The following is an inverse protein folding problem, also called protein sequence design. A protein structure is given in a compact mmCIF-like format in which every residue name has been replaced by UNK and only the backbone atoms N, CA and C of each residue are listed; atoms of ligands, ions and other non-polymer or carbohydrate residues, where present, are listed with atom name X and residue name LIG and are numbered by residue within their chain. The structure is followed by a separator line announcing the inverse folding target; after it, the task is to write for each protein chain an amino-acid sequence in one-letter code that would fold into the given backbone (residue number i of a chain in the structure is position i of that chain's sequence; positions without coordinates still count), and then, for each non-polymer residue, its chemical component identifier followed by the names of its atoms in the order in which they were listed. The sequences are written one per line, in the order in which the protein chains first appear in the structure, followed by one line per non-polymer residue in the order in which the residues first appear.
data_IF_724180833503
#
_entry.id   IF_724180833503
#
_cell.length_a   1.000
_cell.length_b   1.000
_cell.length_c   1.000
_cell.angle_alpha   90.00
_cell.angle_beta   90.00
_cell.angle_gamma   90.00
#
_symmetry.space_group_name_H-M   'P 1'
#
loop_
_entity.id
_entity.type
_entity.pdbx_description
1 polymer ?
#
# COMPACT_ATOMS: atom_id res chain seq x y z
N UNK A 1 37.79 -48.73 51.08
CA UNK A 1 37.63 -47.58 49.88
C UNK A 1 35.87 -47.43 49.47
N UNK A 2 35.83 -46.21 50.28
CA UNK A 2 34.69 -45.74 50.62
C UNK A 2 34.25 -44.68 49.50
N UNK A 3 33.83 -45.10 48.35
CA UNK A 3 33.12 -43.63 47.19
C UNK A 3 32.10 -43.33 47.59
N UNK A 4 32.21 -42.07 47.66
CA UNK A 4 31.17 -40.97 48.16
C UNK A 4 29.60 -40.93 47.09
N UNK A 5 28.52 -42.03 47.29
CA UNK A 5 27.46 -41.51 46.43
C UNK A 5 26.52 -40.07 46.18
N UNK A 6 27.08 -39.05 47.15
CA UNK A 6 26.45 -37.86 46.79
C UNK A 6 27.04 -36.54 46.58
N UNK A 7 28.08 -36.78 45.61
CA UNK A 7 28.38 -35.65 44.35
C UNK A 7 27.49 -35.74 43.15
N UNK A 8 27.20 -36.48 42.46
CA UNK A 8 26.69 -37.06 41.56
C UNK A 8 25.28 -36.82 41.77
N UNK A 9 24.13 -36.62 42.43
CA UNK A 9 22.92 -36.62 42.50
C UNK A 9 23.03 -34.72 42.27
N UNK A 10 24.16 -34.45 43.00
CA UNK A 10 23.83 -32.68 42.63
C UNK A 10 24.17 -32.23 41.42
N UNK A 11 25.17 -32.78 41.00
CA UNK A 11 25.50 -32.57 39.48
C UNK A 11 24.08 -32.46 38.57
N UNK A 12 23.42 -33.63 38.56
CA UNK A 12 22.03 -33.94 38.09
C UNK A 12 20.94 -32.67 38.36
N UNK A 13 21.00 -32.80 39.56
CA UNK A 13 19.69 -31.19 39.76
C UNK A 13 20.20 -29.91 38.97
N UNK A 14 21.27 -29.63 39.14
CA UNK A 14 21.50 -28.12 38.34
C UNK A 14 21.53 -28.17 36.70
N UNK A 15 21.38 -29.37 36.61
CA UNK A 15 21.32 -29.40 35.14
C UNK A 15 19.66 -29.88 34.72
N UNK A 16 18.70 -30.25 35.79
CA UNK A 16 17.06 -29.94 35.39
C UNK A 16 16.93 -28.29 35.99
N UNK A 17 17.59 -27.58 36.50
CA UNK A 17 17.21 -26.57 36.62
C UNK A 17 17.16 -24.90 35.32
N UNK A 18 18.19 -25.69 34.38
CA UNK A 18 18.43 -24.79 32.65
C UNK A 18 17.48 -25.12 32.09
N UNK A 19 16.37 -25.91 32.40
CA UNK A 19 14.97 -24.82 31.73
C UNK A 19 14.90 -23.15 31.75
N UNK A 20 15.96 -22.31 31.62
CA UNK A 20 15.81 -21.03 31.50
C UNK A 20 14.57 -20.93 30.88
N UNK A 21 13.09 -20.35 31.38
CA UNK A 21 12.29 -19.51 30.70
C UNK A 21 13.12 -18.24 29.54
N UNK A 22 13.21 -18.69 28.05
CA UNK A 22 13.74 -18.09 27.38
C UNK A 22 12.63 -16.53 27.18
N UNK A 23 13.92 -15.43 27.29
CA UNK A 23 13.21 -14.17 27.42
C UNK A 23 12.06 -13.87 26.49
N UNK A 24 11.00 -13.24 27.03
CA UNK A 24 10.14 -12.97 25.85
C UNK A 24 10.72 -12.21 25.07
N UNK A 25 10.24 -11.95 23.63
CA UNK A 25 10.27 -11.47 22.26
C UNK A 25 9.92 -10.11 22.28
N UNK A 26 8.57 -9.78 22.21
CA UNK A 26 7.74 -8.21 22.10
C UNK A 26 8.72 -7.37 22.85
N UNK A 27 8.83 -7.09 24.48
CA UNK A 27 9.71 -6.49 24.78
C UNK A 27 11.39 -5.54 24.48
N UNK A 28 11.85 -6.64 23.87
CA UNK A 28 13.36 -6.60 23.01
C UNK A 28 12.43 -5.46 21.81
N UNK A 29 11.47 -5.69 20.75
CA UNK A 29 10.92 -5.10 19.29
C UNK A 29 10.11 -3.89 19.77
N UNK A 30 9.61 -3.36 21.12
CA UNK A 30 8.72 -2.97 21.47
C UNK A 30 9.17 -1.77 21.95
N UNK A 31 9.46 -0.27 21.30
CA UNK A 31 10.21 0.21 22.24
C UNK A 31 9.78 0.73 23.79
N UNK A 32 10.51 1.05 25.06
CA UNK A 32 10.23 1.34 25.99
C UNK A 32 9.30 2.17 26.65
N UNK A 33 7.97 1.87 27.16
CA UNK A 33 6.94 2.70 26.87
C UNK A 33 5.71 2.57 26.10
N UNK A 34 5.81 1.69 25.39
CA UNK A 34 4.68 1.60 24.78
C UNK A 34 3.88 0.57 25.19
N UNK A 35 2.89 0.90 25.35
CA UNK A 35 1.37 0.66 26.17
C UNK A 35 0.97 -0.79 24.83
N UNK A 36 0.15 -1.80 25.40
CA UNK A 36 -0.55 -2.70 24.81
C UNK A 36 -1.48 -2.20 23.54
N UNK A 37 -1.73 -3.01 22.76
CA UNK A 37 -2.00 -2.10 21.75
C UNK A 37 -2.87 -3.64 21.18
N UNK A 38 -4.49 -3.23 21.05
CA UNK A 38 -5.57 -4.31 20.62
C UNK A 38 -6.26 -3.31 19.99
N UNK A 39 -6.80 -3.25 18.33
CA UNK A 39 -7.55 -2.83 17.71
C UNK A 39 -9.00 -3.47 18.23
N UNK A 40 -9.39 -3.49 19.28
CA UNK A 40 -10.77 -4.30 19.26
C UNK A 40 -12.26 -4.15 18.71
N UNK A 41 -12.29 -3.04 18.18
CA UNK A 41 -13.31 -2.53 17.06
C UNK A 41 -12.72 -3.32 15.63
N UNK A 42 -12.01 -3.56 15.38
CA UNK A 42 -11.44 -4.56 14.40
C UNK A 42 -12.72 -5.75 14.34
N UNK A 43 -13.57 -6.14 13.03
CA UNK A 43 -14.66 -6.56 12.62
C UNK A 43 -13.92 -7.96 13.04
N UNK A 44 -14.48 -9.28 12.68
CA UNK A 44 -14.38 -10.29 12.71
C UNK A 44 -15.41 -11.51 12.22
N UNK A 45 -14.93 -12.01 10.91
CA UNK A 45 -15.66 -12.94 10.39
C UNK A 45 -15.10 -14.24 10.28
N UNK A 46 -15.69 -14.89 10.77
CA UNK A 46 -15.58 -16.56 11.18
C UNK A 46 -14.85 -17.12 9.91
N UNK A 47 -14.41 -17.91 9.56
CA UNK A 47 -13.37 -18.37 8.47
C UNK A 47 -13.77 -20.21 8.50
N UNK A 48 -14.82 -20.82 7.54
CA UNK A 48 -14.77 -22.10 6.84
C UNK A 48 -13.28 -22.18 6.39
N UNK A 49 -13.33 -23.48 6.07
CA UNK A 49 -12.28 -24.00 5.52
C UNK A 49 -12.11 -23.27 3.87
N UNK A 50 -10.66 -23.20 3.53
CA UNK A 50 -10.10 -22.36 2.41
C UNK A 50 -10.90 -20.79 2.32
N UNK A 51 -11.37 -20.34 3.28
CA UNK A 51 -11.93 -18.82 2.92
C UNK A 51 -11.32 -18.13 3.95
N UNK A 52 -10.10 -18.40 4.47
CA UNK A 52 -8.99 -17.32 5.51
C UNK A 52 -8.74 -16.22 4.87
N UNK A 53 -8.13 -16.51 3.43
CA UNK A 53 -7.90 -15.07 2.37
C UNK A 53 -9.29 -13.99 2.46
N UNK A 54 -10.29 -14.42 1.76
CA UNK A 54 -11.87 -13.57 1.89
C UNK A 54 -11.74 -12.82 2.96
N UNK A 55 -12.07 -13.46 4.22
CA UNK A 55 -12.40 -13.21 5.53
C UNK A 55 -11.33 -12.18 5.92
N UNK A 56 -10.42 -12.73 5.60
CA UNK A 56 -9.24 -11.60 6.54
C UNK A 56 -9.35 -10.46 5.74
N UNK A 57 -9.79 -10.14 4.48
CA UNK A 57 -9.29 -9.42 3.92
C UNK A 57 -10.59 -8.66 4.02
N UNK A 58 -12.11 -9.26 4.16
CA UNK A 58 -13.70 -8.50 4.47
C UNK A 58 -12.59 -7.80 6.03
N UNK A 59 -12.19 -8.05 6.88
CA UNK A 59 -11.60 -7.62 8.02
C UNK A 59 -11.15 -6.48 8.28
N UNK A 60 -10.34 -6.43 7.58
CA UNK A 60 -9.47 -5.03 6.87
C UNK A 60 -10.20 -3.97 5.86
N UNK A 61 -11.08 -4.47 5.15
CA UNK A 61 -11.54 -3.29 4.32
C UNK A 61 -12.83 -2.82 5.55
N UNK A 62 -13.73 -3.67 5.98
CA UNK A 62 -14.34 -2.91 7.06
C UNK A 62 -13.59 -2.22 7.90
N UNK A 63 -12.46 -2.28 8.50
CA UNK A 63 -12.33 -1.24 9.21
C UNK A 63 -11.60 0.08 8.38
N UNK A 64 -11.41 -0.03 6.49
CA UNK A 64 -11.56 1.07 6.49
C UNK A 64 -12.88 1.86 5.96
N UNK A 65 -13.89 1.13 5.94
CA UNK A 65 -15.21 2.02 6.04
C UNK A 65 -15.65 0.83 4.79
N UNK A 66 -15.43 0.03 4.23
CA UNK A 66 -15.78 -0.92 2.66
C UNK A 66 -16.69 -1.81 3.44
N UNK A 67 -17.89 -1.73 3.19
CA UNK A 67 -19.00 -2.94 3.94
C UNK A 67 -18.54 -4.13 2.22
N UNK A 68 -17.35 -4.79 2.43
CA UNK A 68 -17.44 -6.26 1.82
C UNK A 68 -17.74 -7.06 2.62
N UNK A 69 -18.64 -8.36 1.96
CA UNK A 69 -18.72 -9.63 2.62
C UNK A 69 -17.79 -10.86 2.39
N UNK A 70 -17.28 -11.46 3.37
CA UNK A 70 -16.26 -12.77 3.01
C UNK A 70 -17.00 -13.34 1.55
N UNK A 71 -18.33 -14.20 1.49
CA UNK A 71 -18.55 -14.33 0.13
C UNK A 71 -18.61 -13.37 -0.82
N UNK A 72 -19.03 -12.29 -1.15
CA UNK A 72 -18.43 -11.52 -2.36
C UNK A 72 -16.97 -11.13 -2.84
N UNK A 73 -16.33 -11.20 -1.51
CA UNK A 73 -14.37 -11.62 -1.64
C UNK A 73 -14.28 -12.85 -2.17
N UNK A 74 -15.08 -13.79 -1.81
CA UNK A 74 -14.48 -15.07 -2.42
C UNK A 74 -14.78 -15.35 -4.18
N UNK A 75 -15.88 -14.77 -4.42
CA UNK A 75 -16.03 -14.78 -5.95
C UNK A 75 -14.68 -14.37 -6.44
N UNK A 76 -14.04 -13.28 -5.84
CA UNK A 76 -12.82 -12.53 -6.19
C UNK A 76 -11.50 -12.79 -6.51
N UNK A 77 -11.31 -13.59 -5.48
CA UNK A 77 -10.24 -13.65 -4.61
C UNK A 77 -10.13 -15.51 -4.25
N UNK A 78 -10.85 -16.49 -4.59
CA UNK A 78 -10.54 -17.86 -3.97
C UNK A 78 -10.47 -18.42 -5.43
N UNK A 79 -9.29 -19.24 -5.89
CA UNK A 79 -9.14 -19.82 -6.97
C UNK A 79 -8.96 -21.27 -6.64
N UNK A 80 -9.88 -22.34 -6.81
CA UNK A 80 -10.08 -23.48 -6.51
C UNK A 80 -9.72 -24.34 -6.78
N UNK A 81 -8.32 -24.50 -7.91
CA UNK A 81 -7.51 -24.87 -8.36
C UNK A 81 -6.10 -25.04 -7.06
N UNK A 82 -6.30 -23.83 -6.39
CA UNK A 82 -5.51 -23.74 -5.47
C UNK A 82 -6.01 -24.12 -4.34
N UNK A 83 -7.04 -24.72 -3.61
CA UNK A 83 -7.66 -24.41 -2.18
C UNK A 83 -7.89 -23.15 -1.79
N UNK A 84 -7.63 -21.96 -2.09
CA UNK A 84 -7.16 -20.95 -1.30
C UNK A 84 -7.23 -19.63 -2.48
N UNK A 85 -6.61 -18.52 -1.61
CA UNK A 85 -6.52 -17.27 -2.54
C UNK A 85 -4.70 -17.21 -2.60
N UNK A 86 -3.97 -16.53 -3.52
CA UNK A 86 -2.97 -15.43 -3.56
C UNK A 86 -3.04 -14.15 -3.37
N UNK A 87 -1.71 -14.22 -2.72
CA UNK A 87 -1.62 -12.50 -2.59
C UNK A 87 -1.92 -11.15 -3.47
N UNK A 88 -1.76 -12.03 -4.97
CA UNK A 88 -1.60 -11.09 -5.82
C UNK A 88 -3.18 -10.79 -5.98
N UNK A 89 -4.30 -11.97 -5.80
CA UNK A 89 -5.58 -11.62 -5.99
C UNK A 89 -5.95 -10.59 -4.85
N UNK A 90 -5.83 -10.57 -3.51
CA UNK A 90 -5.79 -9.97 -2.83
C UNK A 90 -5.74 -8.31 -2.83
N UNK A 91 -4.66 -8.16 -3.36
CA UNK A 91 -4.28 -6.66 -3.60
C UNK A 91 -4.94 -6.24 -4.74
N UNK A 92 -5.29 -6.82 -5.79
CA UNK A 92 -6.55 -6.96 -6.71
C UNK A 92 -7.85 -6.48 -6.66
N UNK A 93 -8.06 -6.71 -5.25
CA UNK A 93 -9.71 -6.67 -4.74
C UNK A 93 -9.50 -5.56 -3.95
N UNK A 94 -8.43 -5.48 -3.14
CA UNK A 94 -8.35 -4.05 -2.52
C UNK A 94 -8.01 -3.25 -3.53
N UNK A 95 -7.80 -2.71 -4.00
CA UNK A 95 -7.85 -1.66 -5.18
C UNK A 95 -9.36 -1.61 -6.12
N UNK A 96 -10.12 -2.87 -6.54
CA UNK A 96 -11.04 -2.67 -6.94
C UNK A 96 -12.02 -1.93 -5.91
N UNK A 97 -11.94 -2.28 -4.54
CA UNK A 97 -12.65 -1.63 -3.07
C UNK A 97 -12.34 -0.14 -2.93
N UNK A 98 -11.69 0.35 -3.84
CA UNK A 98 -11.29 1.72 -4.06
C UNK A 98 -10.18 2.18 -2.96
N UNK A 99 -9.00 1.02 -2.22
CA UNK A 99 -8.53 1.02 -1.36
C UNK A 99 -7.03 0.80 -2.02
N UNK A 100 -5.79 1.79 -1.17
CA UNK A 100 -4.59 1.56 -1.48
C UNK A 100 -4.16 -0.07 -0.82
N UNK A 101 -3.73 -1.13 -1.30
CA UNK A 101 -3.03 -1.97 -0.70
C UNK A 101 -1.83 -1.96 -0.62
N UNK A 102 -1.20 -1.76 0.76
CA UNK A 102 0.40 -1.29 0.59
C UNK A 102 0.84 -2.73 1.42
N UNK A 103 1.76 -3.63 0.93
CA UNK A 103 2.41 -4.63 1.25
C UNK A 103 3.70 -3.71 2.62
N UNK A 104 4.02 -3.67 3.35
CA UNK A 104 4.46 -3.32 4.51
C UNK A 104 6.26 -3.94 4.10
N UNK A 105 6.59 -3.89 4.81
CA UNK A 105 8.74 -4.35 5.34
C UNK A 105 8.16 -5.35 5.97
N UNK A 106 8.87 -6.46 5.52
CA UNK A 106 9.23 -7.39 5.58
C UNK A 106 9.41 -7.93 7.34
N UNK A 107 9.64 -6.67 8.16
CA UNK A 107 9.82 -6.65 9.47
C UNK A 107 8.98 -6.47 11.09
N UNK A 108 9.29 -7.51 11.59
CA UNK A 108 8.56 -7.23 13.05
C UNK A 108 8.32 -5.84 13.09
N UNK A 109 9.37 -4.58 13.14
CA UNK A 109 8.82 -2.83 13.72
C UNK A 109 7.84 -2.71 13.15
N UNK A 110 8.11 -3.54 11.31
CA UNK A 110 6.71 -2.67 10.48
C UNK A 110 5.43 -2.77 10.99
N UNK A 111 5.13 -4.44 11.29
CA UNK A 111 4.34 -4.87 11.98
C UNK A 111 3.32 -3.98 12.69
N UNK A 112 4.59 -3.84 14.45
CA UNK A 112 4.29 -2.74 15.59
C UNK A 112 3.96 -1.75 15.21
N UNK A 113 4.60 -1.11 14.23
CA UNK A 113 3.96 0.57 13.92
C UNK A 113 2.68 0.70 13.51
N UNK A 114 2.30 -0.28 12.23
CA UNK A 114 1.21 -0.18 11.84
C UNK A 114 0.29 -0.33 12.81
N UNK A 115 0.41 -1.67 13.70
CA UNK A 115 -0.45 -1.34 15.19
C UNK A 115 -0.77 -0.42 15.88
N UNK A 116 0.53 0.68 15.93
CA UNK A 116 0.50 1.63 17.04
C UNK A 116 0.06 2.63 16.32
N UNK A 117 -0.11 2.46 15.10
CA UNK A 117 -0.70 3.59 13.82
C UNK A 117 -2.52 3.31 13.63
N UNK A 118 -3.58 2.17 15.04
CA UNK A 118 -4.16 1.72 14.71
C UNK A 118 -4.90 0.93 13.48
N UNK A 119 -3.85 0.42 12.50
CA UNK A 119 -3.92 -0.42 11.75
C UNK A 119 -3.76 -1.58 11.69
N UNK A 120 -4.97 -2.78 11.54
CA UNK A 120 -4.41 -4.13 11.61
C UNK A 120 -3.93 -4.81 10.01
N UNK A 121 -3.20 -5.36 10.72
CA UNK A 121 -2.00 -5.84 9.28
C UNK A 121 -2.95 -7.52 9.05
N UNK A 122 -2.75 -7.44 7.89
CA UNK A 122 -3.37 -8.78 7.09
C UNK A 122 -2.25 -9.08 6.93
N UNK A 123 -1.74 -10.74 6.85
CA UNK A 123 -0.16 -11.52 7.52
C UNK A 123 -0.96 -12.88 6.58
N UNK A 124 0.19 -13.36 5.47
CA UNK A 124 0.15 -14.83 5.67
C UNK A 124 1.09 -15.82 6.25
N UNK A 125 0.64 -16.85 6.48
CA UNK A 125 1.29 -18.01 7.74
C UNK A 125 1.50 -18.79 6.53
N UNK A 126 2.50 -19.43 7.03
CA UNK A 126 2.84 -20.80 6.74
C UNK A 126 2.88 -22.10 8.17
N UNK A 127 1.60 -22.36 8.34
CA UNK A 127 1.61 -23.03 9.96
C UNK A 127 1.88 -24.53 9.50
N UNK A 128 2.32 -25.22 8.33
CA UNK A 128 2.97 -26.68 8.47
C UNK A 128 4.69 -26.15 8.11
N UNK A 129 5.39 -26.73 7.16
CA UNK A 129 6.36 -26.92 7.63
C UNK A 129 6.97 -26.43 6.48
N UNK A 130 8.28 -26.23 5.50
CA UNK A 130 8.84 -25.96 4.21
C UNK A 130 8.45 -26.71 3.42
N UNK A 131 8.54 -27.82 3.55
CA UNK A 131 8.23 -29.07 2.71
C UNK A 131 6.66 -29.86 2.40
N UNK A 132 6.01 -29.28 3.51
CA UNK A 132 4.59 -29.52 3.48
C UNK A 132 3.97 -28.70 3.97
N UNK A 133 3.88 -27.05 3.09
CA UNK A 133 2.89 -25.98 3.89
C UNK A 133 1.68 -25.68 3.97
N UNK A 134 1.16 -25.49 5.06
CA UNK A 134 -0.18 -25.26 5.46
C UNK A 134 -0.37 -23.80 5.49
N UNK A 135 -1.02 -23.23 4.18
CA UNK A 135 -0.95 -21.41 4.24
C UNK A 135 -2.35 -21.09 4.83
N UNK A 136 -2.25 -19.31 5.50
CA UNK A 136 -3.35 -19.28 5.78
C UNK A 136 -2.87 -17.51 6.28
N UNK A 137 -4.25 -17.14 5.94
CA UNK A 137 -4.31 -15.58 6.46
C UNK A 137 -4.49 -15.76 7.63
N UNK A 138 -4.68 -14.59 8.25
CA UNK A 138 -4.66 -13.82 9.43
C UNK A 138 -4.92 -12.30 9.45
N UNK A 139 -5.96 -12.08 10.65
CA UNK A 139 -5.00 -10.13 10.69
C UNK A 139 -5.04 -10.64 12.29
N UNK A 140 -3.44 -9.72 12.13
CA UNK A 140 -3.15 -9.22 13.46
C UNK A 140 -4.13 -7.95 14.23
N UNK A 141 -4.26 -7.99 15.18
CA UNK A 141 -4.76 -6.68 15.51
C UNK A 141 -4.31 -5.90 17.04
N UNK A 142 -3.23 -6.77 17.24
CA UNK A 142 -2.68 -5.80 18.25
C UNK A 142 -1.34 -7.45 19.06
N UNK A 143 -0.93 -6.72 20.41
CA UNK A 143 -0.35 -7.45 21.16
C UNK A 143 -0.18 -7.47 22.59
N UNK A 144 0.05 -8.39 23.24
CA UNK A 144 0.12 -8.62 24.95
C UNK A 144 1.82 -8.79 25.55
N UNK A 145 2.11 -7.57 25.95
CA UNK A 145 3.40 -8.13 26.54
C UNK A 145 3.38 -8.57 27.51
N UNK A 146 2.40 -9.16 28.42
CA UNK A 146 2.06 -9.73 29.82
C UNK A 146 2.38 -11.19 29.19
N UNK A 147 1.75 -11.91 27.70
CA UNK A 147 2.06 -13.09 27.45
C UNK A 147 3.02 -13.44 26.56
N UNK A 148 3.65 -12.37 26.22
CA UNK A 148 4.57 -12.26 24.93
C UNK A 148 3.52 -13.21 23.66
N UNK A 149 2.75 -12.56 23.18
CA UNK A 149 1.82 -12.76 22.37
C UNK A 149 1.51 -11.76 21.41
N UNK A 150 0.62 -11.80 20.08
CA UNK A 150 0.43 -11.43 19.22
C UNK A 150 -1.31 -11.84 19.14
N UNK A 151 -2.05 -10.83 19.14
CA UNK A 151 -3.51 -10.95 19.08
C UNK A 151 -4.00 -11.01 17.70
N UNK A 152 -4.77 -11.84 17.26
CA UNK A 152 -5.52 -12.11 15.57
C UNK A 152 -6.82 -11.86 15.60
N UNK A 153 -7.61 -11.89 14.03
CA UNK A 153 -8.63 -12.47 14.26
C UNK A 153 -8.28 -13.84 12.90
N UNK A 154 -8.45 -14.89 13.63
CA UNK A 154 -7.79 -16.17 12.91
C UNK A 154 -8.57 -17.17 13.04
N UNK A 155 -9.09 -18.17 11.83
CA UNK A 155 -9.81 -19.19 11.68
C UNK A 155 -11.68 -18.70 12.45
N UNK A 156 -11.95 -19.48 13.53
CA UNK A 156 -13.07 -19.31 13.92
C UNK A 156 -13.13 -18.54 15.54
N UNK A 157 -11.56 -18.39 15.95
CA UNK A 157 -11.39 -17.38 16.74
C UNK A 157 -11.28 -15.83 16.72
N UNK A 158 -12.22 -15.91 17.36
CA UNK A 158 -11.88 -14.01 17.02
C UNK A 158 -11.14 -13.15 18.04
N UNK A 159 -10.24 -13.63 18.99
CA UNK A 159 -9.13 -13.62 19.39
C UNK A 159 -7.88 -14.46 20.12
N UNK A 160 -7.61 -15.10 18.77
CA UNK A 160 -6.57 -15.92 18.86
C UNK A 160 -5.19 -15.14 19.72
N UNK A 161 -4.69 -15.45 20.70
CA UNK A 161 -3.44 -15.31 21.41
C UNK A 161 -2.23 -16.26 20.90
N UNK A 162 -1.34 -16.18 19.86
CA UNK A 162 -0.64 -16.51 19.25
C UNK A 162 1.18 -16.03 19.62
N UNK A 163 1.44 -17.14 20.49
CA UNK A 163 2.22 -16.74 21.51
C UNK A 163 3.61 -16.19 20.54
N UNK A 164 4.26 -15.02 20.72
CA UNK A 164 5.11 -14.60 19.86
C UNK A 164 6.52 -15.08 18.95
N UNK A 165 7.21 -16.00 19.75
CA UNK A 165 7.94 -17.09 19.03
C UNK A 165 7.32 -17.68 17.61
N UNK A 166 5.78 -18.85 18.32
CA UNK A 166 5.13 -19.47 17.07
C UNK A 166 5.17 -18.62 16.25
N UNK A 167 3.87 -17.41 15.90
CA UNK A 167 3.72 -16.34 15.40
C UNK A 167 4.95 -16.30 14.25
N UNK A 168 5.91 -15.44 15.19
CA UNK A 168 7.21 -15.38 13.96
C UNK A 168 7.77 -16.27 13.41
N UNK A 169 7.79 -17.61 13.58
CA UNK A 169 8.45 -18.88 12.80
C UNK A 169 7.06 -19.14 11.56
N UNK A 170 5.74 -18.67 12.15
CA UNK A 170 4.76 -19.23 10.93
C UNK A 170 4.68 -18.25 9.74
N UNK A 171 5.19 -16.67 10.31
CA UNK A 171 5.24 -15.87 9.25
C UNK A 171 6.39 -15.38 8.60
N UNK A 172 7.57 -15.72 9.15
CA UNK A 172 8.56 -16.25 8.62
C UNK A 172 8.77 -17.34 7.73
N UNK A 173 8.14 -18.63 7.76
CA UNK A 173 7.63 -19.35 6.88
C UNK A 173 6.73 -19.12 5.18
N UNK A 174 6.40 -17.81 5.39
CA UNK A 174 5.69 -17.10 4.92
C UNK A 174 6.33 -15.97 4.23
N UNK A 175 7.82 -16.25 4.29
CA UNK A 175 8.29 -14.86 3.42
C UNK A 175 8.20 -13.33 4.26
N UNK A 176 7.50 -13.49 5.77
CA UNK A 176 7.32 -12.60 5.93
C UNK A 176 5.84 -11.59 5.66
N UNK A 177 5.16 -11.60 4.38
CA UNK A 177 4.57 -11.05 3.72
C UNK A 177 2.93 -10.52 4.62
N UNK A 178 2.64 -9.31 4.52
CA UNK A 178 2.32 -8.92 5.33
C UNK A 178 1.82 -7.68 4.51
N UNK A 179 0.59 -6.84 4.34
CA UNK A 179 0.07 -5.62 3.96
C UNK A 179 -1.03 -5.38 4.94
N UNK A 180 -1.44 -3.65 4.69
CA UNK A 180 -2.30 -2.97 5.44
C UNK A 180 -2.99 -2.35 4.50
N UNK A 181 -4.19 -2.17 4.25
CA UNK A 181 -5.38 -1.25 3.70
C UNK A 181 -5.15 0.52 3.77
N UNK A 182 -5.20 1.00 3.16
CA UNK A 182 -5.39 2.47 3.31
C UNK A 182 -6.01 2.81 2.47
N UNK A 183 -6.48 4.07 3.66
CA UNK A 183 -7.63 5.22 2.67
C UNK A 183 -6.96 5.85 1.85
N UNK A 184 -7.24 6.46 0.73
CA UNK A 184 -6.79 7.79 -0.46
C UNK A 184 -6.23 8.49 0.60
N UNK A 185 -5.41 9.30 0.74
CA UNK A 185 -4.71 10.28 1.76
C UNK A 185 -4.17 9.68 2.90
N UNK A 186 -4.27 8.43 3.19
CA UNK A 186 -3.91 8.25 4.05
C UNK A 186 -2.14 7.27 3.98
N UNK A 187 -1.59 7.61 4.64
CA UNK A 187 0.04 7.02 4.68
C UNK A 187 0.63 5.75 5.18
N UNK A 188 1.13 4.71 5.06
CA UNK A 188 1.68 3.44 5.93
C UNK A 188 2.61 4.27 7.42
N UNK A 189 2.72 3.82 8.10
CA UNK A 189 3.45 3.88 9.28
C UNK A 189 5.15 4.01 9.18
N UNK A 190 5.17 3.55 8.34
CA UNK A 190 6.71 3.29 7.70
C UNK A 190 6.68 3.60 6.54
N UNK A 191 6.19 4.84 5.31
CA UNK A 191 6.46 5.20 4.25
C UNK A 191 7.40 4.74 3.28
N UNK A 192 7.71 3.65 1.95
CA UNK A 192 8.50 3.88 1.32
C UNK A 192 7.99 4.69 0.03
N UNK A 193 8.74 5.49 -0.45
CA UNK A 193 8.22 6.56 -1.46
C UNK A 193 8.09 5.86 -3.08
N UNK A 194 8.63 4.51 -3.34
CA UNK A 194 8.37 3.99 -4.54
C UNK A 194 7.25 2.67 -4.53
N UNK A 195 7.46 2.18 -3.09
CA UNK A 195 6.46 1.52 -3.16
C UNK A 195 4.89 1.89 -3.01
N UNK A 196 5.42 3.00 -2.46
CA UNK A 196 3.82 4.05 -2.05
C UNK A 196 3.32 4.73 -3.45
N UNK A 197 4.06 5.28 -4.01
CA UNK A 197 3.64 5.51 -5.82
C UNK A 197 2.79 4.79 -6.46
N UNK A 198 3.94 3.45 -6.35
CA UNK A 198 3.62 2.34 -7.37
C UNK A 198 1.98 1.89 -6.74
N UNK A 199 1.50 1.62 -5.78
CA UNK A 199 0.70 1.06 -4.92
C UNK A 199 -0.25 1.67 -5.28
N UNK A 200 0.03 3.18 -5.36
CA UNK A 200 -1.31 4.84 -5.60
C UNK A 200 -1.80 4.95 -7.00
N UNK A 201 -0.56 4.65 -7.98
CA UNK A 201 -0.88 4.18 -9.60
C UNK A 201 -1.86 3.32 -9.64
N UNK A 202 -1.48 2.02 -9.31
CA UNK A 202 -1.96 0.74 -9.23
C UNK A 202 -3.73 0.86 -9.32
N UNK A 203 -3.88 1.91 -8.49
CA UNK A 203 -4.96 1.92 -7.85
C UNK A 203 -6.16 2.88 -8.59
N UNK A 204 -5.81 3.86 -9.10
CA UNK A 204 -6.06 4.60 -9.96
C UNK A 204 -7.17 4.67 -10.39
N UNK A 205 -6.87 3.46 -11.74
CA UNK A 205 -8.22 3.31 -12.38
C UNK A 205 -9.66 2.93 -11.58
N UNK A 206 -9.96 2.79 -10.19
CA UNK A 206 -10.62 2.54 -9.15
C UNK A 206 -11.18 3.78 -8.35
N UNK A 207 -9.99 4.83 -8.14
CA UNK A 207 -10.40 5.87 -7.31
C UNK A 207 -11.65 7.14 -8.34
N UNK A 208 -12.25 7.52 -7.42
CA UNK A 208 -12.43 8.79 -8.04
C UNK A 208 -11.44 9.88 -8.00
N UNK A 209 -11.86 11.30 -8.78
CA UNK A 209 -10.88 12.05 -8.71
C UNK A 209 -10.38 12.53 -7.53
N UNK A 210 -11.45 12.87 -6.80
CA UNK A 210 -11.51 13.43 -5.66
C UNK A 210 -10.32 12.02 -4.93
N UNK A 211 -10.63 10.98 -4.53
CA UNK A 211 -9.83 9.86 -4.03
C UNK A 211 -8.12 10.49 -4.30
N UNK A 212 -8.42 9.94 -5.89
CA UNK A 212 -6.27 10.05 -6.62
C UNK A 212 -6.54 11.42 -5.94
N UNK A 213 -6.36 12.54 -6.01
CA UNK A 213 -6.30 13.41 -5.83
C UNK A 213 -5.77 13.82 -4.11
N UNK A 214 -6.28 13.10 -3.37
CA UNK A 214 -5.89 13.02 -1.93
C UNK A 214 -4.90 11.87 -1.56
N UNK A 215 -4.63 10.71 -2.55
CA UNK A 215 -3.95 9.97 -2.33
C UNK A 215 -2.49 10.96 -2.70
N UNK A 216 -2.21 11.34 -4.06
CA UNK A 216 -1.21 11.85 -3.85
C UNK A 216 -0.36 13.49 -3.33
N UNK A 217 -1.40 13.77 -2.96
CA UNK A 217 -1.24 15.08 -1.66
C UNK A 217 -0.77 14.19 -0.71
N UNK A 218 -1.33 13.08 0.05
CA UNK A 218 -0.32 12.51 1.28
C UNK A 218 0.76 12.35 0.88
N UNK A 219 0.94 11.87 -0.07
CA UNK A 219 2.46 11.69 -0.70
C UNK A 219 3.57 12.84 -0.68
N UNK A 220 2.67 13.86 -1.30
CA UNK A 220 3.43 15.18 -1.33
C UNK A 220 3.62 15.74 0.19
N UNK A 221 3.00 15.44 1.24
CA UNK A 221 3.08 15.87 2.26
C UNK A 221 4.81 15.39 2.82
N UNK A 222 5.50 14.31 2.46
CA UNK A 222 6.47 13.40 2.75
C UNK A 222 7.31 14.00 1.89
N UNK A 223 7.44 13.78 0.41
CA UNK A 223 7.92 13.69 -0.81
C UNK A 223 7.58 15.11 -1.36
N UNK A 224 7.84 15.90 -1.13
CA UNK A 224 7.25 17.70 -1.60
C UNK A 224 7.57 18.04 -3.44
N UNK A 225 9.06 17.52 -3.43
CA UNK A 225 9.40 17.66 -4.86
C UNK A 225 9.25 16.34 -5.48
N UNK A 226 8.40 15.31 -5.30
CA UNK A 226 8.58 14.30 -6.07
C UNK A 226 7.47 14.04 -7.84
N UNK A 227 8.28 13.89 -8.80
CA UNK A 227 7.67 14.20 -9.58
C UNK A 227 6.22 13.38 -10.33
N UNK A 228 6.06 12.56 -9.39
CA UNK A 228 5.16 11.60 -9.71
C UNK A 228 4.13 12.14 -8.69
N UNK A 229 4.26 12.14 -7.94
CA UNK A 229 3.46 12.48 -7.16
C UNK A 229 2.49 14.07 -7.37
N UNK A 230 3.76 15.09 -7.90
CA UNK A 230 2.73 15.91 -8.71
C UNK A 230 2.03 15.59 -9.68
N UNK A 231 2.74 14.80 -10.52
CA UNK A 231 1.93 14.49 -12.05
C UNK A 231 0.60 14.13 -12.16
N UNK A 232 0.49 12.95 -10.81
CA UNK A 232 -0.87 12.20 -10.37
C UNK A 232 -1.97 13.35 -10.03
N UNK A 233 -1.34 14.36 -9.00
CA UNK A 233 -2.22 15.33 -8.35
C UNK A 233 -2.87 16.35 -9.29
N UNK A 234 -2.07 17.06 -10.34
CA UNK A 234 -2.24 17.20 -11.58
C UNK A 234 -3.48 16.69 -12.56
N UNK A 235 -2.90 15.75 -12.68
CA UNK A 235 -4.13 14.37 -13.49
C UNK A 235 -5.25 13.73 -12.50
N UNK A 236 -5.78 14.12 -11.11
CA UNK A 236 -6.96 14.29 -10.60
C UNK A 236 -7.42 14.73 -10.81
N UNK A 237 -6.99 16.58 -10.66
CA UNK A 237 -7.50 17.94 -11.14
C UNK A 237 -8.10 17.96 -12.54
N UNK A 238 -7.69 17.79 -13.58
CA UNK A 238 -7.83 17.40 -14.97
C UNK A 238 -8.84 16.35 -14.84
N UNK A 239 -8.98 15.33 -14.69
CA UNK A 239 -9.38 14.43 -14.27
C UNK A 239 -11.42 15.06 -13.61
N UNK A 240 -11.00 15.91 -12.55
CA UNK A 240 -12.45 16.64 -11.92
C UNK A 240 -12.78 17.38 -13.15
N UNK A 241 -12.34 18.04 -13.71
CA UNK A 241 -12.59 18.85 -14.71
C UNK A 241 -12.33 20.44 -13.42
N UNK A 242 -11.55 20.17 -13.02
CA UNK A 242 -10.87 21.85 -12.55
C UNK A 242 -9.65 22.01 -13.61
N UNK A 243 -10.01 22.44 -14.88
CA UNK A 243 -9.14 22.81 -15.56
C UNK A 243 -8.21 24.17 -15.19
N UNK A 244 -8.90 24.89 -14.40
CA UNK A 244 -7.55 26.00 -13.86
C UNK A 244 -6.66 25.85 -13.31
N UNK A 245 -7.16 24.98 -11.81
CA UNK A 245 -6.03 24.05 -10.57
C UNK A 245 -4.69 23.08 -11.60
N UNK A 246 -5.64 22.47 -12.48
CA UNK A 246 -4.82 21.47 -13.41
C UNK A 246 -3.60 21.94 -13.88
N UNK A 247 -3.84 23.31 -15.19
CA UNK A 247 -3.27 23.99 -16.04
C UNK A 247 -1.82 24.71 -14.49
N UNK A 248 -2.24 24.99 -13.37
CA UNK A 248 -1.64 25.32 -12.48
C UNK A 248 -0.67 24.67 -12.30
N UNK A 249 -1.21 23.20 -11.77
CA UNK A 249 -0.21 22.36 -11.24
C UNK A 249 0.82 21.36 -12.58
N UNK A 250 -0.01 21.60 -13.11
CA UNK A 250 1.10 20.86 -14.46
C UNK A 250 2.05 21.73 -15.07
N UNK A 251 2.22 23.43 -14.72
CA UNK A 251 2.99 24.21 -15.07
C UNK A 251 4.06 24.40 -13.61
N UNK A 252 3.38 24.09 -12.22
CA UNK A 252 4.50 23.74 -11.55
C UNK A 252 5.31 22.85 -11.83
N UNK A 253 4.67 21.70 -12.02
CA UNK A 253 5.93 20.22 -12.33
C UNK A 253 6.67 20.70 -13.47
N UNK A 254 6.31 21.31 -14.86
CA UNK A 254 7.12 21.45 -16.25
C UNK A 254 8.40 22.66 -16.07
N UNK A 255 8.17 23.27 -14.66
CA UNK A 255 8.89 24.65 -13.91
C UNK A 255 10.54 23.69 -13.65
N UNK A 256 10.02 22.60 -12.80
CA UNK A 256 10.86 21.51 -12.22
C UNK A 256 11.09 20.68 -13.34
N UNK A 257 10.46 20.35 -14.33
CA UNK A 257 10.97 19.03 -15.25
C UNK A 257 10.70 19.67 -16.49
N UNK A 258 11.00 20.39 -17.38
CA UNK A 258 10.76 20.62 -18.62
C UNK A 258 10.39 19.88 -19.75
N UNK A 259 11.07 18.46 -19.55
CA UNK A 259 11.12 17.72 -20.78
C UNK A 259 9.50 16.39 -19.77
N UNK A 260 8.97 16.74 -18.88
CA UNK A 260 8.02 15.68 -18.65
C UNK A 260 7.02 15.39 -20.01
N UNK A 261 7.09 14.53 -20.94
CA UNK A 261 6.30 14.48 -21.70
C UNK A 261 4.83 14.28 -21.58
N UNK A 262 4.55 13.86 -20.42
CA UNK A 262 3.07 13.30 -20.06
C UNK A 262 2.31 13.89 -19.30
N UNK A 263 2.78 15.30 -18.72
CA UNK A 263 2.84 16.36 -18.33
C UNK A 263 2.41 17.48 -19.80
N UNK A 264 3.49 17.79 -20.16
CA UNK A 264 3.01 18.19 -21.54
C UNK A 264 2.00 17.94 -22.24
N UNK A 265 1.73 17.09 -22.69
CA UNK A 265 0.46 16.38 -22.81
C UNK A 265 -0.69 16.75 -22.63
N UNK A 266 -0.74 16.17 -21.66
CA UNK A 266 -2.08 16.63 -20.47
C UNK A 266 -2.07 18.41 -20.60
N UNK A 267 -1.33 19.32 -20.33
CA UNK A 267 -1.46 20.34 -20.06
C UNK A 267 -1.97 21.25 -21.38
N UNK A 268 -1.29 20.32 -22.65
CA UNK A 268 -1.74 20.77 -24.18
C UNK A 268 -3.18 20.36 -24.07
N UNK A 269 -4.06 19.11 -23.48
CA UNK A 269 -5.14 19.19 -23.33
C UNK A 269 -6.33 19.57 -22.41
N UNK A 270 -5.66 20.14 -21.64
CA UNK A 270 -6.16 21.25 -20.25
C UNK A 270 -6.10 22.42 -20.95
N UNK A 271 -5.51 23.16 -21.82
CA UNK A 271 -5.31 23.91 -22.83
C UNK A 271 -6.64 24.52 -23.70
N UNK A 272 -6.47 23.34 -24.46
CA UNK A 272 -7.28 22.74 -25.58
C UNK A 272 -9.11 22.94 -25.15
N UNK A 273 -9.30 22.47 -23.55
CA UNK A 273 -10.17 22.36 -23.38
C UNK A 273 -10.97 23.58 -22.49
N UNK A 274 -9.58 24.63 -22.51
CA UNK A 274 -9.93 26.16 -21.84
C UNK A 274 -10.17 26.64 -22.86
N UNK A 275 -10.20 26.30 -24.50
CA UNK A 275 -10.00 27.15 -25.41
C UNK A 275 -8.63 27.69 -25.80
N UNK A 276 -7.62 27.61 -25.57
CA UNK A 276 -6.38 27.94 -25.57
C UNK A 276 -5.74 26.92 -26.36
N UNK A 277 -6.00 27.51 -28.12
CA UNK A 277 -5.73 25.93 -29.09
C UNK A 277 -4.32 26.40 -29.39
N UNK A 278 -3.96 27.48 -29.79
CA UNK A 278 -2.29 27.90 -30.12
C UNK A 278 -1.17 27.06 -29.13
N UNK A 279 -1.41 27.52 -27.78
CA UNK A 279 -0.48 27.18 -27.01
C UNK A 279 -0.82 25.62 -26.34
N UNK A 280 -1.88 25.17 -26.75
CA UNK A 280 -2.04 23.58 -26.55
C UNK A 280 -1.13 22.69 -27.83
N UNK A 281 -1.43 23.15 -28.85
CA UNK A 281 -0.68 22.84 -30.03
C UNK A 281 0.76 22.66 -30.45
N UNK A 282 1.11 24.36 -29.42
CA UNK A 282 2.53 24.24 -28.64
C UNK A 282 3.34 23.14 -28.33
N UNK A 283 2.53 22.91 -27.27
CA UNK A 283 2.80 21.80 -25.96
C UNK A 283 3.02 20.62 -26.26
N UNK A 284 2.13 20.23 -27.37
CA UNK A 284 1.61 18.80 -27.91
C UNK A 284 2.63 18.89 -29.03
N UNK A 285 3.44 19.76 -29.80
CA UNK A 285 4.52 18.99 -30.86
C UNK A 285 5.66 19.04 -30.19
N UNK A 286 6.14 20.21 -28.52
CA UNK A 286 7.15 20.06 -28.18
C UNK A 286 7.01 18.50 -27.18
N UNK A 287 5.84 18.25 -26.90
CA UNK A 287 6.07 16.62 -26.19
C UNK A 287 6.09 15.49 -27.35
N UNK A 288 5.39 15.64 -28.55
CA UNK A 288 5.63 14.79 -29.47
C UNK A 288 7.48 14.71 -29.68
N UNK A 289 7.56 15.66 -29.90
CA UNK A 289 9.59 16.06 -30.21
C UNK A 289 10.31 15.26 -29.46
N UNK A 290 10.20 15.10 -28.20
CA UNK A 290 10.68 14.80 -26.67
C UNK A 290 10.34 13.44 -27.04
N UNK A 291 9.23 13.25 -26.96
CA UNK A 291 8.73 11.69 -26.62
C UNK A 291 9.38 10.51 -27.68
N UNK A 292 9.70 11.22 -29.19
CA UNK A 292 10.81 10.28 -30.12
C UNK A 292 12.18 9.70 -29.43
N UNK A 293 12.21 10.16 -28.23
CA UNK A 293 13.70 9.98 -28.02
C UNK A 293 13.34 9.00 -26.40
N UNK A 294 12.78 10.18 -25.64
CA UNK A 294 12.75 9.58 -24.45
C UNK A 294 11.26 9.00 -24.02
N UNK A 295 10.21 8.82 -24.69
CA UNK A 295 8.90 8.38 -24.34
C UNK A 295 8.17 7.85 -25.49
N UNK A 296 8.77 6.34 -26.49
CA UNK A 296 8.15 6.55 -27.89
C UNK A 296 6.73 5.31 -27.24
N UNK A 297 6.87 4.96 -26.09
CA UNK A 297 5.40 4.56 -25.61
C UNK A 297 3.95 5.65 -25.81
N UNK A 298 3.76 7.01 -25.55
CA UNK A 298 3.51 8.24 -25.74
C UNK A 298 3.24 8.81 -27.26
N UNK A 299 3.77 7.93 -28.34
CA UNK A 299 3.83 8.95 -29.58
C UNK A 299 1.86 8.70 -30.04
N UNK A 300 1.33 8.08 -29.71
CA UNK A 300 0.07 7.39 -30.16
C UNK A 300 -0.73 8.57 -29.39
N UNK A 301 -0.90 8.96 -27.99
CA UNK A 301 -1.64 9.26 -27.17
C UNK A 301 -1.00 11.33 -27.25
N UNK A 302 -0.17 11.22 -27.87
CA UNK A 302 0.23 12.37 -28.06
C UNK A 302 -0.54 12.93 -29.72
N UNK A 303 -0.28 12.33 -30.81
CA UNK A 303 -0.76 12.52 -31.97
C UNK A 303 -2.40 12.26 -31.70
N UNK A 304 -2.90 11.62 -30.84
CA UNK A 304 -4.20 12.02 -30.73
C UNK A 304 -4.99 13.37 -29.99
N UNK A 305 -4.21 13.75 -29.16
CA UNK A 305 -4.39 14.95 -28.69
C UNK A 305 -3.97 16.24 -29.77
N UNK A 306 -3.11 15.90 -30.36
CA UNK A 306 -2.79 17.42 -31.10
C UNK A 306 -3.81 16.64 -32.83
N UNK A 307 -4.62 15.94 -32.99
CA UNK A 307 -6.43 15.61 -33.77
C UNK A 307 -7.18 16.57 -33.15
N UNK A 308 -7.39 16.29 -32.02
CA UNK A 308 -8.47 16.74 -31.56
C UNK A 308 -8.64 18.34 -31.10
N UNK A 309 -7.32 18.92 -31.26
CA UNK A 309 -7.33 20.34 -30.89
C UNK A 309 -7.68 20.90 -32.28
N UNK A 310 -8.99 21.60 -31.71
CA UNK A 310 -9.68 22.42 -33.19
C UNK A 310 -9.00 23.45 -33.38
N UNK A 311 -8.91 23.29 -35.44
CA UNK A 311 -8.12 24.43 -35.94
C UNK A 311 -8.87 25.99 -36.23
N UNK A 312 -8.77 26.41 -35.06
CA UNK A 312 -9.49 27.58 -34.69
C UNK A 312 -8.73 28.57 -33.88
N UNK A 313 -8.94 29.74 -34.22
CA UNK A 313 -8.50 30.79 -32.83
C UNK A 313 -9.04 30.54 -31.78
N UNK A 314 -7.98 30.77 -31.00
CA UNK A 314 -8.10 30.98 -29.38
C UNK A 314 -9.45 31.34 -29.06
N UNK A 315 -10.37 31.09 -27.93
CA UNK A 315 -11.77 31.41 -27.57
C UNK A 315 -11.79 32.16 -26.42
N UNK A 316 -10.12 32.31 -25.69
CA UNK A 316 -10.05 32.91 -24.45
C UNK A 316 -8.55 33.88 -24.25
N UNK A 317 -8.76 34.55 -23.38
CA UNK A 317 -7.38 35.49 -23.36
C UNK A 317 -6.59 33.72 -22.87
N UNK A 318 -5.94 33.66 -23.33
CA UNK A 318 -4.37 32.63 -22.71
C UNK A 318 -3.37 32.96 -22.20
N UNK A 319 -2.98 32.66 -21.26
CA UNK A 319 -2.02 33.17 -19.72
C UNK A 319 -0.53 32.73 -21.05
N UNK A 320 0.15 33.67 -21.11
CA UNK A 320 1.92 33.54 -21.70
C UNK A 320 2.44 32.30 -21.98
N UNK A 321 2.98 31.45 -23.28
CA UNK A 321 3.25 30.91 -23.38
C UNK A 321 4.66 29.96 -22.66
N UNK A 322 4.71 30.70 -21.52
CA UNK A 322 6.38 30.30 -21.56
C UNK A 322 6.36 29.25 -20.11
N UNK A 323 6.41 28.17 -21.01
CA UNK A 323 6.45 27.13 -19.92
C UNK A 323 8.07 26.57 -20.07
N UNK A 324 8.71 26.47 -19.08
CA UNK A 324 10.04 25.82 -19.10
C UNK A 324 10.95 25.71 -20.29
N UNK A 325 10.83 27.59 -20.94
CA UNK A 325 12.01 28.53 -21.51
C UNK A 325 13.20 28.58 -20.32
N UNK A 326 13.79 28.34 -20.47
CA UNK A 326 15.43 28.95 -20.00
C UNK A 326 15.10 30.33 -19.89
N UNK A 327 15.21 30.96 -18.43
CA UNK A 327 15.66 32.11 -18.89
C UNK A 327 17.14 32.37 -19.22
N UNK A 328 16.81 33.92 -20.47
CA UNK A 328 18.04 34.42 -20.90
C UNK A 328 18.59 34.90 -20.18
#
# INVERSE_FOLDING_TARGET
MSGRPGAVLLAAAVALSACASRPPLLPEWVAAGAAPVELSDTPFFAQDAYQCGPAALATVLHRTGVDASPDALAEQVYLPGQKGSLQVELLAATRRSGRIPYAIDPRPQSLFAELAAGRPVLVLQNLGFTWMPAWHYAVVIGFDLSSDSFILRSGTERRLLSPARSFLRTWRLAGHWAMVVLRPGELPAGPDRERYLHAAALTEPYLTPAARGAAYQAALQVWPDDATAHFGSAFALHAAGDLADAEHAYRELLDRQPRHVAALNNLAEVLAARGCYGAARKLARRALQIAGVDAPGLLDAINATLRDIPQQPDRAVCSDDRVGEPAR
#
